data_IF_367579297800
#
_entry.id   IF_367579297800
#
_cell.length_a   1.000
_cell.length_b   1.000
_cell.length_c   1.000
_cell.angle_alpha   90.00
_cell.angle_beta   90.00
_cell.angle_gamma   90.00
#
_symmetry.space_group_name_H-M   'P 1'
#
loop_
_entity.id
_entity.type
_entity.pdbx_description
1 polymer ?
#
# COMPACT_ATOMS: atom_id res chain seq x y z
N UNK A 1 0.31 -1.07 -6.53
CA UNK A 1 0.59 0.29 -6.09
C UNK A 1 0.35 1.50 -6.44
N UNK A 2 0.63 1.81 -7.56
CA UNK A 2 -0.27 3.18 -8.62
C UNK A 2 -1.44 3.57 -8.07
N UNK A 3 -2.48 2.59 -8.29
CA UNK A 3 -4.04 2.98 -7.99
C UNK A 3 -4.04 3.05 -6.09
N UNK A 4 -3.17 2.23 -5.20
CA UNK A 4 -3.43 2.41 -3.80
C UNK A 4 -3.14 3.86 -3.61
N UNK A 5 -1.89 4.34 -4.12
CA UNK A 5 -1.27 5.60 -3.69
C UNK A 5 -2.47 6.91 -4.19
N UNK A 6 -3.11 6.76 -5.38
CA UNK A 6 -4.62 7.49 -6.08
C UNK A 6 -5.49 7.30 -5.13
N UNK A 7 -6.02 6.09 -4.08
CA UNK A 7 -6.84 6.26 -3.31
C UNK A 7 -6.36 7.00 -1.78
N UNK A 8 -5.17 7.07 -1.45
CA UNK A 8 -4.51 7.53 -0.30
C UNK A 8 -4.05 8.95 -0.40
N UNK A 9 -4.73 9.60 -2.26
CA UNK A 9 -4.38 10.97 -2.39
C UNK A 9 -2.75 11.73 -2.35
N UNK A 10 -2.39 9.93 -2.31
CA UNK A 10 -0.27 10.38 -2.55
C UNK A 10 -0.08 10.85 -3.70
N UNK A 11 0.85 11.17 -4.02
CA UNK A 11 2.16 11.77 -5.27
C UNK A 11 1.95 9.68 -5.97
N UNK A 12 2.33 9.87 -7.06
CA UNK A 12 2.16 8.62 -7.83
C UNK A 12 3.64 8.08 -6.94
N UNK A 13 3.59 6.69 -7.10
CA UNK A 13 4.90 5.89 -6.85
C UNK A 13 6.15 5.81 -7.75
N UNK A 14 7.23 6.19 -7.70
CA UNK A 14 8.32 6.00 -8.43
C UNK A 14 9.07 4.90 -8.24
N UNK A 15 9.68 4.41 -9.49
CA UNK A 15 10.38 3.15 -9.31
C UNK A 15 11.99 3.43 -8.91
N UNK A 16 12.54 3.23 -8.03
CA UNK A 16 14.16 3.39 -7.63
C UNK A 16 14.77 3.45 -6.23
N UNK A 17 16.13 3.61 -6.09
CA UNK A 17 16.48 3.73 -4.74
C UNK A 17 16.39 5.11 -3.76
N UNK A 18 15.87 4.41 -2.55
CA UNK A 18 15.61 5.29 -1.66
C UNK A 18 16.83 5.11 -0.31
N UNK A 19 17.18 5.91 0.29
CA UNK A 19 17.84 5.58 1.67
C UNK A 19 17.23 6.19 2.69
N UNK A 20 16.93 4.95 3.56
CA UNK A 20 16.55 5.35 5.27
C UNK A 20 17.51 6.04 5.97
N UNK A 21 17.39 5.99 7.32
CA UNK A 21 17.74 6.24 8.17
C UNK A 21 19.40 5.73 8.60
N UNK A 22 19.20 4.33 8.25
CA UNK A 22 20.71 3.36 8.65
C UNK A 22 20.75 2.59 6.86
N UNK A 23 19.34 2.42 6.18
CA UNK A 23 19.67 1.49 5.22
C UNK A 23 19.42 2.00 3.67
N UNK A 24 19.45 1.38 2.70
CA UNK A 24 19.02 1.77 1.32
C UNK A 24 17.96 0.77 0.83
N UNK A 25 17.17 0.83 -0.07
CA UNK A 25 15.95 -0.20 -0.84
C UNK A 25 15.73 0.68 -1.98
N UNK A 26 15.59 -0.69 -2.69
CA UNK A 26 14.79 -0.32 -4.52
C UNK A 26 13.59 -0.90 -4.31
N UNK A 27 13.03 -0.29 -4.90
CA UNK A 27 11.50 -0.84 -5.27
C UNK A 27 10.60 0.30 -5.69
N UNK A 28 9.24 0.46 -5.50
CA UNK A 28 8.62 1.42 -5.47
C UNK A 28 8.53 2.66 -4.32
N UNK A 29 8.97 4.00 -4.67
CA UNK A 29 8.81 5.02 -3.67
C UNK A 29 7.74 5.32 -3.04
N UNK A 30 7.44 5.72 -2.02
CA UNK A 30 5.57 6.37 -2.21
C UNK A 30 6.29 6.97 -0.95
N UNK A 31 6.28 8.68 -1.23
CA UNK A 31 6.20 9.65 -0.20
C UNK A 31 4.37 9.61 0.68
N UNK A 32 4.71 9.67 2.28
CA UNK A 32 3.39 9.62 3.51
C UNK A 32 3.82 10.82 4.08
N UNK A 33 2.50 11.48 4.21
CA UNK A 33 2.30 12.87 4.77
C UNK A 33 3.43 12.82 6.21
N UNK A 34 3.60 13.79 6.44
CA UNK A 34 4.71 13.81 7.51
C UNK A 34 5.94 13.00 7.93
N UNK A 35 6.48 12.27 6.84
CA UNK A 35 7.35 10.93 7.48
C UNK A 35 8.67 11.47 6.47
N UNK A 36 9.60 11.68 7.51
CA UNK A 36 10.84 12.14 6.66
C UNK A 36 11.70 10.75 5.41
N UNK A 37 11.76 9.85 5.60
CA UNK A 37 11.91 9.14 4.94
C UNK A 37 10.80 8.64 4.06
N UNK A 38 11.36 8.58 2.52
CA UNK A 38 10.46 7.15 1.57
C UNK A 38 9.70 5.93 1.98
N UNK A 39 9.15 5.50 1.73
CA UNK A 39 8.43 4.06 2.00
C UNK A 39 9.03 3.58 0.75
N UNK A 40 9.90 2.13 0.73
CA UNK A 40 10.39 1.68 -0.55
C UNK A 40 9.49 0.11 -0.35
N UNK A 41 8.14 -0.23 -1.21
CA UNK A 41 7.21 -1.14 -1.48
C UNK A 41 8.22 -2.31 -2.57
N UNK A 42 8.51 -2.99 -2.04
CA UNK A 42 9.06 -4.60 -3.02
C UNK A 42 8.06 -5.07 -3.32
N UNK A 43 6.58 -4.72 -4.40
CA UNK A 43 6.20 -5.59 -4.76
C UNK A 43 5.84 -7.32 -5.00
N UNK A 44 7.26 -7.53 -5.22
CA UNK A 44 7.44 -8.81 -5.97
C UNK A 44 7.69 -10.00 -4.78
N UNK A 45 8.71 -8.78 -3.23
CA UNK A 45 8.91 -9.80 -2.05
C UNK A 45 7.62 -9.91 -1.35
N UNK A 46 6.81 -8.68 -1.80
CA UNK A 46 5.49 -8.66 -0.63
C UNK A 46 6.35 -7.89 0.58
N UNK A 47 7.27 -7.14 0.49
CA UNK A 47 8.02 -6.28 1.66
C UNK A 47 7.77 -5.23 1.03
N UNK A 48 7.56 -4.05 2.81
CA UNK A 48 7.89 -2.94 2.60
C UNK A 48 9.16 -2.22 3.54
N UNK A 49 9.97 -1.94 3.01
CA UNK A 49 10.76 -0.99 3.90
C UNK A 49 10.83 0.43 3.96
N UNK A 50 11.01 0.44 5.20
CA UNK A 50 10.36 2.43 5.90
C UNK A 50 11.12 2.13 7.04
N UNK A 51 11.29 3.79 7.59
CA UNK A 51 11.51 3.75 8.97
C UNK A 51 10.66 5.43 9.49
N UNK A 52 9.91 5.02 10.59
CA UNK A 52 9.14 5.67 11.36
C UNK A 52 9.92 6.13 12.72
N UNK A 53 11.04 5.49 12.92
CA UNK A 53 11.29 6.28 14.49
C UNK A 53 10.88 6.10 15.05
N UNK A 54 10.07 4.69 15.47
CA UNK A 54 9.28 4.43 16.56
C UNK A 54 8.01 5.30 16.68
N UNK A 55 7.62 5.84 15.42
CA UNK A 55 6.42 6.91 15.32
C UNK A 55 6.63 8.33 15.50
N UNK A 56 8.19 8.73 15.88
CA UNK A 56 8.41 9.99 15.53
C UNK A 56 8.87 10.48 14.24
N UNK A 57 8.76 10.39 13.44
CA UNK A 57 8.18 10.92 12.09
C UNK A 57 6.96 9.95 11.93
N UNK A 58 5.82 10.91 10.76
CA UNK A 58 4.69 9.89 10.43
C UNK A 58 4.24 9.06 10.72
N UNK A 59 2.69 9.33 10.36
CA UNK A 59 2.00 8.74 11.58
C UNK A 59 1.52 7.12 10.55
N UNK A 60 1.63 5.68 11.59
CA UNK A 60 1.59 4.55 11.08
C UNK A 60 0.52 4.30 10.54
N UNK A 61 -0.86 5.20 10.70
CA UNK A 61 -2.07 5.05 10.31
C UNK A 61 -1.86 5.41 8.34
N UNK A 62 -0.86 6.14 8.18
CA UNK A 62 -1.02 6.33 6.46
C UNK A 62 -0.40 5.17 6.06
N UNK A 63 0.34 4.54 6.69
CA UNK A 63 1.18 3.48 6.21
C UNK A 63 0.15 2.29 6.14
N UNK A 64 -0.79 1.83 6.98
CA UNK A 64 -1.53 1.22 7.42
C UNK A 64 -2.95 1.19 6.39
N UNK A 65 -3.08 2.43 6.11
CA UNK A 65 -4.37 2.86 5.05
C UNK A 65 -3.86 2.77 3.48
N UNK A 66 -2.49 2.80 3.34
CA UNK A 66 -1.92 2.64 2.46
C UNK A 66 -1.72 1.30 1.99
N UNK A 67 -1.55 0.55 2.80
CA UNK A 67 -1.56 -0.97 2.96
C UNK A 67 -2.99 -1.76 2.75
N UNK A 68 -3.85 -1.36 2.95
CA UNK A 68 -5.28 -1.47 3.17
C UNK A 68 -5.37 -2.36 1.63
N UNK A 69 -5.15 -0.36 1.34
CA UNK A 69 -5.93 0.21 -0.13
C UNK A 69 -5.15 -0.76 -1.22
N UNK A 70 -3.90 -1.06 -1.19
CA UNK A 70 -2.87 -1.88 -1.83
C UNK A 70 -3.27 -3.57 -1.79
N UNK A 71 -3.71 -4.12 -0.49
CA UNK A 71 -4.55 -5.29 -0.17
C UNK A 71 -5.34 -5.43 -1.26
N UNK A 72 -6.48 -4.28 -1.04
CA UNK A 72 -7.72 -3.93 -1.70
C UNK A 72 -7.42 -3.82 -3.26
N UNK A 73 -6.72 -3.55 -3.50
CA UNK A 73 -6.68 -3.00 -5.54
C UNK A 73 -5.85 -4.31 -6.02
N UNK A 74 -4.93 -5.22 -5.00
CA UNK A 74 -4.32 -6.27 -5.29
C UNK A 74 -5.51 -7.46 -6.10
N UNK A 75 -6.28 -7.61 -4.68
CA UNK A 75 -7.28 -8.61 -4.21
C UNK A 75 -8.44 -7.81 -5.96
N UNK A 76 -8.70 -6.98 -5.95
CA UNK A 76 -9.62 -6.79 -7.33
C UNK A 76 -8.99 -7.40 -8.14
N UNK A 77 -7.40 -6.82 -8.91
CA UNK A 77 -6.92 -6.98 -9.85
C UNK A 77 -6.66 -8.43 -10.44
N UNK A 78 -6.21 -9.64 -9.12
CA UNK A 78 -6.27 -11.00 -9.21
C UNK A 78 -7.25 -11.78 -9.37
N UNK A 79 -8.93 -11.13 -8.16
CA UNK A 79 -10.18 -11.65 -8.96
C UNK A 79 -10.23 -11.83 -10.42
N UNK A 80 -9.76 -10.38 -11.35
CA UNK A 80 -10.52 -9.91 -12.18
C UNK A 80 -9.94 -10.55 -13.52
N UNK A 81 -8.69 -10.85 -13.17
CA UNK A 81 -7.94 -11.64 -14.00
C UNK A 81 -8.57 -13.29 -13.97
N UNK A 82 -8.86 -13.69 -12.87
CA UNK A 82 -9.66 -15.27 -12.62
C UNK A 82 -11.49 -15.56 -13.13
N UNK A 83 -11.72 -14.05 -13.89
CA UNK A 83 -13.04 -14.37 -13.78
C UNK A 83 -14.15 -13.83 -12.85
N UNK A 84 -13.41 -13.50 -11.52
CA UNK A 84 -14.26 -13.03 -10.50
C UNK A 84 -14.50 -11.63 -10.50
N UNK A 85 -15.29 -11.71 -9.78
CA UNK A 85 -16.09 -10.40 -9.04
C UNK A 85 -15.81 -10.03 -8.09
N UNK A 86 -15.52 -9.12 -7.58
CA UNK A 86 -15.08 -8.36 -6.10
C UNK A 86 -16.23 -7.32 -5.66
N UNK A 87 -16.79 -7.49 -4.50
CA UNK A 87 -17.43 -6.74 -3.40
C UNK A 87 -16.87 -5.89 -2.18
N UNK A 88 -16.92 -4.57 -2.08
CA UNK A 88 -15.98 -4.24 -1.07
C UNK A 88 -16.99 -3.51 0.16
N UNK A 89 -16.72 -3.71 1.46
CA UNK A 89 -17.32 -2.90 2.36
C UNK A 89 -15.90 -2.36 3.21
N UNK A 90 -16.69 -1.27 4.02
CA UNK A 90 -15.94 -0.78 4.53
C UNK A 90 -16.93 -0.97 6.13
N UNK A 91 -15.82 -1.42 7.07
CA UNK A 91 -16.27 -1.98 8.35
C UNK A 91 -16.28 -0.76 9.48
N UNK A 92 -16.98 -0.92 10.11
CA UNK A 92 -16.95 0.57 11.65
C UNK A 92 -15.76 0.86 12.20
N UNK A 93 -14.74 0.17 12.35
CA UNK A 93 -13.77 0.07 12.32
C UNK A 93 -12.38 0.66 11.37
N UNK A 94 -13.00 1.01 9.75
CA UNK A 94 -12.46 1.45 8.56
C UNK A 94 -11.41 0.13 7.84
N UNK A 95 -11.82 -1.23 8.72
CA UNK A 95 -11.17 -1.90 8.17
C UNK A 95 -12.00 -2.19 6.61
N UNK A 96 -11.63 -3.11 5.81
CA UNK A 96 -12.10 -3.42 4.29
C UNK A 96 -12.27 -4.44 3.95
N UNK A 97 -13.81 -4.98 3.95
CA UNK A 97 -14.22 -6.39 3.77
C UNK A 97 -14.09 -7.27 2.33
N UNK A 98 -13.58 -7.88 1.89
CA UNK A 98 -13.72 -8.20 0.31
C UNK A 98 -14.00 -9.33 0.49
N UNK A 99 -15.45 -9.42 -0.66
CA UNK A 99 -16.37 -11.02 -1.14
C UNK A 99 -15.62 -10.63 -2.43
N UNK A 100 -14.97 -12.29 -2.97
CA UNK A 100 -14.54 -12.67 -3.77
C UNK A 100 -15.78 -13.48 -4.38
N UNK A 101 -16.76 -12.83 -5.45
CA UNK A 101 -17.86 -13.95 -5.96
C UNK A 101 -16.94 -14.68 -7.29
N UNK A 102 -17.19 -15.93 -7.22
CA UNK A 102 -16.31 -16.83 -7.86
C UNK A 102 -17.76 -16.87 -8.74
N UNK A 103 -17.54 -16.74 -10.16
CA UNK A 103 -18.80 -17.30 -11.31
C UNK A 103 -18.45 -18.97 -11.55
N UNK A 104 -19.52 -19.56 -11.58
CA UNK A 104 -19.50 -21.20 -12.24
C UNK A 104 -18.68 -20.97 -13.51
#
# INVERSE_FOLDING_TARGET
MRLACRRNELAEPVQGTAKLFNSEATGYLVQLPRWRYLLVCQTDSGKVVYDNYKGHWGDQSHLEKLLQSYATEKCKSEARRQGHSVTEQTLNDGSIKLTVCVGE
#
